data_IF_832341173072
#
_entry.id   IF_832341173072
#
_cell.length_a   1.000
_cell.length_b   1.000
_cell.length_c   1.000
_cell.angle_alpha   90.00
_cell.angle_beta   90.00
_cell.angle_gamma   90.00
#
_symmetry.space_group_name_H-M   'P 1'
#
loop_
_entity.id
_entity.type
_entity.pdbx_description
1 polymer ?
#
# COMPACT_ATOMS: atom_id res chain seq x y z
N UNK A 1 -4.64 -31.78 28.68
CA UNK A 1 -4.37 -30.08 29.52
C UNK A 1 -4.02 -29.26 28.74
N UNK A 2 -4.20 -28.28 27.99
CA UNK A 2 -3.41 -27.58 27.08
C UNK A 2 -3.78 -26.37 27.84
N UNK A 3 -2.73 -25.54 28.33
CA UNK A 3 -2.99 -24.51 28.48
C UNK A 3 -3.64 -23.21 27.87
N UNK A 4 -4.89 -22.66 28.39
CA UNK A 4 -5.60 -21.59 27.98
C UNK A 4 -4.65 -19.96 27.65
N UNK A 5 -3.49 -20.10 28.09
CA UNK A 5 -2.93 -18.91 28.25
C UNK A 5 -2.87 -17.87 27.12
N UNK A 6 -2.96 -18.84 25.82
CA UNK A 6 -1.75 -18.25 24.40
C UNK A 6 -2.91 -17.37 23.54
N UNK A 7 -4.42 -17.18 23.98
CA UNK A 7 -4.84 -15.94 22.93
C UNK A 7 -5.45 -14.91 23.65
N UNK A 8 -5.24 -14.33 25.18
CA UNK A 8 -5.32 -13.29 25.24
C UNK A 8 -3.78 -12.25 25.35
N UNK A 9 -2.69 -13.30 25.53
CA UNK A 9 -1.10 -12.49 25.10
C UNK A 9 -1.67 -11.93 23.42
N UNK A 10 -1.76 -12.95 22.45
CA UNK A 10 -1.74 -12.87 21.00
C UNK A 10 -2.45 -12.00 21.05
N UNK A 11 -3.49 -11.47 21.97
CA UNK A 11 -4.79 -10.16 21.01
C UNK A 11 -4.03 -9.17 21.54
N UNK A 12 -3.28 -8.69 23.12
CA UNK A 12 -3.10 -7.50 23.12
C UNK A 12 -1.85 -6.99 22.84
N UNK A 13 -1.00 -8.26 22.32
CA UNK A 13 0.56 -7.88 21.69
C UNK A 13 0.01 -7.08 20.20
N UNK A 14 -0.92 -7.95 19.19
CA UNK A 14 -1.33 -8.00 17.99
C UNK A 14 -2.29 -7.17 18.16
N UNK A 15 -3.10 -6.19 18.62
CA UNK A 15 -3.79 -5.29 19.22
C UNK A 15 -2.90 -3.69 19.38
N UNK A 16 -1.52 -3.66 19.95
CA UNK A 16 -0.87 -2.86 20.48
C UNK A 16 -0.11 -2.66 19.38
N UNK A 17 0.16 -3.27 18.55
CA UNK A 17 0.91 -3.25 17.04
C UNK A 17 0.27 -2.85 15.76
N UNK A 18 -0.80 -3.26 15.95
CA UNK A 18 -1.95 -2.63 14.95
C UNK A 18 -2.53 -1.07 15.18
N UNK A 19 -2.72 -0.93 16.77
CA UNK A 19 -2.92 0.35 17.19
C UNK A 19 -1.36 1.44 16.98
N UNK A 20 -0.54 0.50 16.36
CA UNK A 20 0.98 1.56 16.75
C UNK A 20 1.28 1.82 15.09
N UNK A 21 0.33 0.61 14.45
CA UNK A 21 0.43 1.16 13.25
C UNK A 21 0.20 1.62 12.30
N UNK A 22 -1.76 2.16 13.05
CA UNK A 22 -2.48 2.76 12.23
C UNK A 22 -2.42 4.54 13.28
N UNK A 23 -1.60 4.49 13.92
CA UNK A 23 -0.93 5.53 14.99
C UNK A 23 0.13 6.28 14.10
N UNK A 24 1.37 5.31 13.68
CA UNK A 24 2.40 5.63 12.93
C UNK A 24 1.67 6.30 11.00
N UNK A 25 0.66 5.43 10.85
CA UNK A 25 -0.01 6.16 9.46
C UNK A 25 -0.53 7.33 9.91
N UNK A 26 -1.21 7.81 10.83
CA UNK A 26 -1.63 9.05 11.29
C UNK A 26 -0.53 10.06 11.07
N UNK A 27 0.71 9.49 11.61
CA UNK A 27 1.98 10.46 11.50
C UNK A 27 1.57 11.44 10.34
N UNK A 28 1.45 12.86 9.94
CA UNK A 28 1.62 13.09 8.72
C UNK A 28 3.19 13.27 8.34
N UNK A 29 3.62 12.49 7.16
CA UNK A 29 5.11 12.55 6.86
C UNK A 29 5.37 11.56 6.82
N UNK A 30 4.92 10.26 7.30
CA UNK A 30 5.67 9.26 7.59
C UNK A 30 6.11 8.30 5.83
N UNK A 31 6.60 7.74 5.66
CA UNK A 31 7.32 6.63 4.54
C UNK A 31 6.38 5.76 4.22
N UNK A 32 5.24 5.66 4.86
CA UNK A 32 4.24 4.56 5.08
C UNK A 32 2.77 4.73 5.10
N UNK A 33 2.86 6.31 4.35
CA UNK A 33 1.24 6.72 4.33
C UNK A 33 0.19 6.17 2.99
N UNK A 34 0.06 5.11 3.27
CA UNK A 34 -0.85 4.21 2.19
C UNK A 34 -1.99 4.94 1.81
N UNK A 35 -2.81 5.65 3.19
CA UNK A 35 -3.94 6.53 2.22
C UNK A 35 -3.36 7.74 1.77
N UNK A 36 -2.56 8.27 1.21
CA UNK A 36 -1.79 8.96 0.76
C UNK A 36 -1.63 8.85 -1.12
N UNK A 37 -0.89 7.58 -0.88
CA UNK A 37 -0.49 6.76 -1.34
C UNK A 37 -2.20 6.04 -2.60
N UNK A 38 -2.48 5.87 -2.41
CA UNK A 38 -4.26 5.45 -2.93
C UNK A 38 -4.92 6.42 -3.23
N UNK A 39 -4.73 7.68 -2.59
CA UNK A 39 -5.17 9.08 -3.17
C UNK A 39 -4.62 9.40 -4.12
N UNK A 40 -3.21 10.06 -4.34
CA UNK A 40 -2.20 9.69 -5.50
C UNK A 40 -2.66 9.01 -6.68
N UNK A 41 -2.87 7.66 -6.45
CA UNK A 41 -3.22 6.64 -7.44
C UNK A 41 -4.34 7.09 -8.06
N UNK A 42 -5.18 7.47 -7.28
CA UNK A 42 -6.56 8.11 -7.97
C UNK A 42 -6.71 9.48 -8.45
N UNK A 43 -5.58 9.84 -8.06
CA UNK A 43 -5.42 11.58 -8.76
C UNK A 43 -5.35 11.74 -9.99
N UNK A 44 -5.84 12.13 -10.82
CA UNK A 44 -6.06 12.79 -12.04
C UNK A 44 -4.17 13.78 -12.92
N UNK A 45 -3.85 14.35 -12.10
CA UNK A 45 -2.68 15.21 -11.83
C UNK A 45 -1.81 14.20 -11.80
N UNK A 46 -1.36 13.29 -11.57
CA UNK A 46 -0.67 12.42 -11.82
C UNK A 46 -0.21 11.35 -13.00
N UNK A 47 0.54 12.01 -13.60
CA UNK A 47 0.96 11.25 -15.05
C UNK A 47 0.99 9.51 -14.68
N UNK A 48 -0.11 9.10 -15.53
CA UNK A 48 -0.06 7.71 -16.17
C UNK A 48 0.78 6.94 -16.06
N UNK A 49 2.27 7.19 -16.56
CA UNK A 49 3.70 6.82 -16.90
C UNK A 49 4.55 6.12 -15.06
N UNK A 50 3.70 7.77 -14.30
CA UNK A 50 4.12 7.38 -12.60
C UNK A 50 3.83 6.44 -12.01
N UNK A 51 2.10 6.26 -12.24
CA UNK A 51 1.25 5.56 -11.86
C UNK A 51 2.00 3.95 -12.36
N UNK A 52 1.82 3.47 -13.58
CA UNK A 52 2.45 2.07 -14.80
C UNK A 52 3.92 1.70 -13.60
N UNK A 53 4.83 3.00 -13.35
CA UNK A 53 6.21 2.56 -12.90
C UNK A 53 6.34 2.38 -11.38
N UNK A 54 5.30 2.77 -10.22
CA UNK A 54 4.77 2.37 -9.20
C UNK A 54 3.97 1.42 -9.21
N UNK A 55 3.21 1.03 -9.77
CA UNK A 55 2.53 -1.00 -10.11
C UNK A 55 3.71 -1.51 -10.49
N UNK A 56 4.75 -1.27 -11.35
CA UNK A 56 5.52 -2.28 -11.92
C UNK A 56 6.34 -2.31 -11.16
N UNK A 57 7.02 -1.36 -10.20
CA UNK A 57 7.80 -1.55 -8.80
C UNK A 57 6.92 -2.29 -8.14
N UNK A 58 5.74 -2.47 -7.58
CA UNK A 58 4.78 -3.22 -6.66
C UNK A 58 4.44 -4.46 -7.30
N UNK A 59 4.44 -4.71 -8.64
CA UNK A 59 4.99 -5.96 -8.70
C UNK A 59 5.90 -6.58 -8.76
N UNK A 60 7.19 -5.97 -8.76
CA UNK A 60 8.32 -6.71 -8.87
C UNK A 60 8.94 -7.12 -7.38
N UNK A 61 8.22 -6.00 -6.66
CA UNK A 61 8.44 -6.36 -4.85
C UNK A 61 7.82 -7.97 -4.60
N UNK A 62 6.67 -7.85 -5.31
CA UNK A 62 5.39 -9.14 -4.81
C UNK A 62 6.09 -10.16 -5.38
N UNK A 63 6.65 -10.28 -6.84
CA UNK A 63 7.47 -11.28 -7.34
C UNK A 63 8.71 -11.51 -6.26
N UNK A 64 9.20 -10.67 -6.25
CA UNK A 64 10.51 -11.29 -5.04
C UNK A 64 9.80 -11.31 -4.07
N UNK A 65 8.94 -11.41 -3.32
CA UNK A 65 8.52 -11.82 -1.89
C UNK A 65 8.14 -13.15 -2.25
N UNK A 66 7.09 -13.64 -3.37
CA UNK A 66 6.52 -14.53 -3.77
C UNK A 66 7.53 -15.94 -3.69
N UNK A 67 8.28 -15.57 -4.53
CA UNK A 67 10.15 -16.28 -4.82
C UNK A 67 10.79 -16.62 -3.61
N UNK A 68 10.52 -16.35 -2.44
CA UNK A 68 11.16 -16.23 -1.13
C UNK A 68 10.26 -17.18 -0.42
N UNK A 69 8.75 -16.87 -0.69
CA UNK A 69 7.74 -17.84 -0.28
C UNK A 69 7.64 -19.48 -0.64
N UNK A 70 7.86 -19.47 -1.91
CA UNK A 70 8.23 -20.99 -2.96
C UNK A 70 8.83 -21.71 -1.52
N UNK A 71 9.48 -21.91 -0.84
CA UNK A 71 10.48 -22.72 -0.14
C UNK A 71 9.55 -23.30 1.24
N UNK A 72 8.97 -22.26 1.38
CA UNK A 72 8.40 -22.51 2.87
C UNK A 72 6.58 -23.18 2.30
N UNK A 73 6.12 -23.17 1.33
CA UNK A 73 5.04 -23.20 0.69
C UNK A 73 5.18 -24.56 0.30
N UNK A 74 6.43 -25.21 -0.21
CA UNK A 74 6.69 -26.09 -0.61
C UNK A 74 6.78 -27.08 0.39
N UNK A 75 6.91 -27.19 1.65
CA UNK A 75 7.29 -27.61 3.29
C UNK A 75 6.02 -28.01 3.20
N UNK A 76 5.12 -26.72 3.77
CA UNK A 76 3.49 -26.53 3.62
C UNK A 76 2.80 -28.17 3.45
N UNK A 77 2.88 -27.81 1.57
CA UNK A 77 2.37 -28.87 0.39
C UNK A 77 3.12 -30.01 0.76
N UNK A 78 3.90 -30.28 1.40
CA UNK A 78 4.49 -31.96 1.46
C UNK A 78 3.49 -32.36 3.11
N UNK A 79 3.43 -31.41 4.18
CA UNK A 79 2.64 -31.69 5.21
C UNK A 79 1.35 -31.86 5.39
N UNK A 80 0.57 -31.25 4.15
CA UNK A 80 -1.15 -30.90 4.39
C UNK A 80 -1.15 -31.08 2.75
N UNK A 81 -1.30 -32.40 2.06
CA UNK A 81 -2.05 -32.60 1.25
C UNK A 81 -3.09 -32.22 1.12
N UNK A 82 -4.14 -31.55 -0.24
CA UNK A 82 -5.32 -31.43 -0.27
C UNK A 82 -6.29 -30.40 -0.07
N UNK A 83 -6.50 -30.20 1.11
CA UNK A 83 -7.16 -28.86 1.95
C UNK A 83 -6.11 -27.80 1.26
N UNK A 84 -4.93 -27.87 2.15
CA UNK A 84 -3.97 -26.73 1.66
C UNK A 84 -3.37 -26.10 0.76
N UNK A 85 -3.69 -27.16 -0.58
CA UNK A 85 -3.74 -26.79 -1.89
C UNK A 85 -4.58 -25.60 -2.93
N UNK A 86 -6.54 -25.91 -2.35
CA UNK A 86 -6.99 -24.76 -2.76
C UNK A 86 -6.62 -23.46 -2.03
N UNK A 87 -6.59 -23.85 -0.62
CA UNK A 87 -6.55 -22.61 0.20
C UNK A 87 -5.63 -21.49 -0.10
N UNK A 88 -4.47 -21.96 -0.72
CA UNK A 88 -3.37 -21.87 -1.00
C UNK A 88 -3.53 -20.28 -2.28
N UNK A 89 -3.56 -21.58 -3.01
CA UNK A 89 -3.85 -21.27 -4.32
C UNK A 89 -4.96 -19.78 -4.35
N UNK A 90 -6.23 -19.87 -3.66
CA UNK A 90 -6.84 -18.43 -3.47
C UNK A 90 -6.11 -17.79 -2.76
N UNK A 91 -5.57 -17.61 -1.77
CA UNK A 91 -4.56 -16.77 -1.22
C UNK A 91 -3.60 -15.60 -1.63
N UNK A 92 -2.71 -16.81 -2.72
CA UNK A 92 -1.91 -16.26 -3.99
C UNK A 92 -2.33 -15.57 -4.91
N UNK A 93 -3.46 -15.91 -5.05
CA UNK A 93 -4.44 -15.22 -6.16
C UNK A 93 -4.87 -13.34 -5.63
N UNK A 94 -5.11 -13.56 -4.17
CA UNK A 94 -5.43 -12.35 -3.81
C UNK A 94 -3.71 -11.38 -3.46
N UNK A 95 -3.49 -12.21 -3.02
CA UNK A 95 -1.98 -11.86 -2.95
C UNK A 95 -1.16 -10.96 -4.16
N UNK A 96 -1.03 -11.51 -5.03
CA UNK A 96 -0.78 -11.57 -6.36
C UNK A 96 -1.74 -10.23 -6.84
N UNK A 97 -2.80 -9.78 -6.38
CA UNK A 97 -3.15 -8.23 -6.94
C UNK A 97 -3.12 -7.57 -5.77
N UNK A 98 -3.43 -7.76 -4.29
CA UNK A 98 -3.14 -6.87 -3.12
C UNK A 98 -1.65 -6.44 -2.89
N UNK A 99 -0.90 -7.08 -2.93
CA UNK A 99 0.66 -7.06 -2.77
C UNK A 99 0.90 -5.66 -3.64
N UNK A 100 0.86 -5.72 -5.35
CA UNK A 100 1.31 -5.10 -5.82
C UNK A 100 0.53 -3.85 -5.81
N UNK A 101 -0.71 -3.19 -5.16
CA UNK A 101 -1.32 -2.72 -5.23
C UNK A 101 -1.19 -1.65 -3.70
N UNK A 102 -0.59 -2.75 -2.66
CA UNK A 102 0.00 -1.88 -2.20
C UNK A 102 1.19 -1.12 -2.05
N UNK A 103 2.28 -2.02 -2.63
CA UNK A 103 3.59 -1.60 -2.84
C UNK A 103 3.52 -0.13 -3.75
N UNK A 104 2.62 -0.11 -4.94
CA UNK A 104 2.38 1.14 -5.67
C UNK A 104 1.38 2.29 -4.64
N UNK A 105 1.18 1.68 -4.08
CA UNK A 105 0.54 3.01 -2.83
C UNK A 105 1.49 3.75 -2.39
N UNK A 106 2.21 2.80 -1.41
CA UNK A 106 3.24 3.02 -0.93
C UNK A 106 4.91 4.06 -1.84
N UNK A 107 4.78 3.49 -3.05
CA UNK A 107 5.60 3.82 -3.80
C UNK A 107 5.50 5.26 -4.72
N UNK A 108 4.00 5.58 -5.04
CA UNK A 108 3.44 6.27 -5.84
C UNK A 108 4.25 8.39 -5.11
N UNK A 109 3.93 8.12 -3.84
CA UNK A 109 4.24 9.67 -2.72
C UNK A 109 5.41 10.01 -3.08
N UNK A 110 6.84 8.76 -3.62
CA UNK A 110 7.85 9.05 -4.19
C UNK A 110 8.36 9.70 -5.23
N UNK A 111 7.17 9.56 -6.03
CA UNK A 111 7.16 9.02 -7.95
C UNK A 111 6.56 10.02 -8.01
N UNK A 112 5.52 10.71 -8.00
CA UNK A 112 4.60 11.71 -7.95
C UNK A 112 5.38 12.82 -7.97
N UNK A 113 4.69 14.38 -9.21
CA UNK A 113 5.19 15.04 -9.11
C UNK A 113 5.01 16.07 -7.36
N UNK A 114 6.99 16.57 -7.46
CA UNK A 114 6.49 17.01 -6.13
C UNK A 114 5.33 17.92 -5.82
N UNK A 115 5.08 18.98 -6.34
CA UNK A 115 4.46 19.93 -6.40
C UNK A 115 2.48 19.17 -5.89
N UNK A 116 2.25 18.29 -6.80
CA UNK A 116 0.67 17.45 -6.26
C UNK A 116 1.30 16.28 -4.96
N UNK A 117 2.24 16.03 -5.22
CA UNK A 117 2.70 15.13 -3.26
C UNK A 117 2.41 16.18 -2.21
N UNK A 118 3.19 17.27 -2.61
CA UNK A 118 3.02 18.51 -1.67
C UNK A 118 1.77 19.17 -1.74
N UNK A 119 1.17 19.15 -2.29
CA UNK A 119 -0.53 19.79 -2.59
C UNK A 119 -1.24 18.77 -1.03
N UNK A 120 -1.29 17.40 -1.63
CA UNK A 120 -1.99 16.26 -1.35
C UNK A 120 -1.37 16.34 -0.05
N UNK A 121 -0.05 16.26 1.00
CA UNK A 121 0.22 16.25 1.81
C UNK A 121 -0.56 17.66 2.67
N UNK A 122 -0.22 18.73 1.98
CA UNK A 122 -0.85 20.11 2.63
C UNK A 122 -2.26 20.01 2.99
N UNK A 123 -2.82 19.37 1.95
CA UNK A 123 -4.56 19.23 2.21
C UNK A 123 -4.90 18.29 3.44
N UNK A 124 -3.89 17.10 3.44
CA UNK A 124 -4.16 16.56 4.68
C UNK A 124 -3.39 16.90 6.16
N UNK A 125 -3.10 18.14 6.28
CA UNK A 125 -1.86 18.30 7.19
C UNK A 125 -3.41 19.80 7.17
N UNK A 126 -4.18 19.79 6.88
CA UNK A 126 -5.54 20.92 6.98
C UNK A 126 -4.59 22.25 7.20
N UNK A 127 -3.72 22.55 6.10
CA UNK A 127 -3.10 23.95 5.76
C UNK A 127 -3.82 24.51 4.68
N UNK A 128 -4.10 25.84 4.65
CA UNK A 128 -4.68 26.85 3.82
C UNK A 128 -4.35 25.56 1.92
N UNK A 129 -5.06 25.96 0.89
CA UNK A 129 -4.52 25.35 -0.17
C UNK A 129 -3.49 25.72 -0.89
N UNK A 130 -2.35 25.68 -0.82
CA UNK A 130 -1.28 25.96 -1.35
C UNK A 130 -1.94 26.12 -3.02
N UNK A 131 -1.29 27.29 -3.15
CA UNK A 131 -1.70 27.96 -4.50
C UNK A 131 -1.52 26.96 -5.87
N UNK A 132 -2.28 26.62 -6.75
CA UNK A 132 -2.73 26.09 -7.70
C UNK A 132 -0.97 26.19 -8.24
N UNK A 133 -0.33 24.95 -8.62
CA UNK A 133 0.81 25.06 -9.18
C UNK A 133 0.55 25.73 -10.64
N UNK A 134 1.76 26.38 -11.44
CA UNK A 134 1.83 26.97 -12.72
C UNK A 134 1.19 25.83 -14.05
N UNK A 135 1.25 24.74 -13.75
CA UNK A 135 0.78 23.92 -14.73
C UNK A 135 -0.40 23.44 -14.35
N UNK A 136 -1.07 24.18 -13.28
CA UNK A 136 -2.89 24.33 -13.33
C UNK A 136 -3.76 25.50 -14.28
N UNK A 137 -2.55 26.37 -14.33
CA UNK A 137 -2.73 28.29 -14.82
C UNK A 137 -2.81 27.72 -16.27
N UNK A 138 -2.71 26.56 -17.28
CA UNK A 138 -2.39 26.49 -18.71
C UNK A 138 -3.56 26.15 -18.81
N UNK A 139 -4.50 25.10 -17.70
CA UNK A 139 -5.67 24.57 -18.29
C UNK A 139 -6.62 25.23 -19.14
N UNK A 140 -7.00 24.72 -20.42
CA UNK A 140 -7.78 25.49 -21.39
C UNK A 140 -9.09 26.44 -20.66
N UNK A 141 -9.11 27.88 -21.07
CA UNK A 141 -9.79 28.30 -20.35
C UNK A 141 -10.92 28.28 -20.94
N UNK A 142 -12.13 27.52 -20.33
CA UNK A 142 -13.70 27.50 -20.37
C UNK A 142 -14.41 28.55 -20.33
N UNK A 143 -13.89 29.49 -20.96
CA UNK A 143 -14.85 30.51 -21.20
C UNK A 143 -16.34 30.08 -21.84
N UNK A 144 -17.32 30.11 -20.74
CA UNK A 144 -18.94 29.66 -21.61
C UNK A 144 -19.00 31.67 -21.11
#
# INVERSE_FOLDING_TARGET
>A
MIPLISKTVLRRVGGQVAAQAVGEQRKPGNLLDFKLGVSLLRDRRVPAATKLLALSIGVGLTFALEAFEMPLEAFVALVLPGVGLAANFAMDGIEAILCPLIFAALAVPHLAPQTVAAEARAVRRGLPNPQPSPLQASGPSRRR
#
